data_IF_018344154104
#
_entry.id   IF_018344154104
#
_cell.length_a   1.000
_cell.length_b   1.000
_cell.length_c   1.000
_cell.angle_alpha   90.00
_cell.angle_beta   90.00
_cell.angle_gamma   90.00
#
_symmetry.space_group_name_H-M   'P 1'
#
loop_
_entity.id
_entity.type
_entity.pdbx_description
1 polymer ?
#
# COMPACT_ATOMS: atom_id res chain seq x y z
N UNK A 1 5.51 -29.65 -12.88
CA UNK A 1 4.25 -28.82 -12.93
C UNK A 1 3.99 -28.14 -12.02
N UNK A 2 4.03 -26.71 -11.83
CA UNK A 2 4.07 -25.70 -10.70
C UNK A 2 2.16 -25.53 -10.59
N UNK A 3 1.62 -25.65 -8.94
CA UNK A 3 0.27 -25.35 -9.55
C UNK A 3 -0.35 -24.03 -9.42
N UNK A 4 -1.03 -23.19 -10.22
CA UNK A 4 -1.40 -22.27 -10.18
C UNK A 4 -1.47 -21.31 -9.36
N UNK A 5 -0.84 -20.79 -8.96
CA UNK A 5 -0.77 -19.74 -7.39
C UNK A 5 -2.01 -19.06 -7.13
N UNK A 6 -3.15 -19.03 -6.59
CA UNK A 6 -4.14 -18.26 -6.22
C UNK A 6 -3.91 -16.81 -6.56
N UNK A 7 -5.03 -16.08 -6.80
CA UNK A 7 -4.44 -14.76 -7.40
C UNK A 7 -4.37 -14.12 -6.45
N UNK A 8 -3.07 -13.15 -5.94
CA UNK A 8 -2.82 -12.58 -4.88
C UNK A 8 -3.95 -11.46 -4.71
N UNK A 9 -4.28 -11.17 -3.33
CA UNK A 9 -5.35 -10.09 -2.68
C UNK A 9 -4.70 -8.82 -2.24
N UNK A 10 -5.37 -7.55 -2.53
CA UNK A 10 -4.99 -6.41 -2.03
C UNK A 10 -6.50 -5.92 -1.22
N UNK A 11 -6.41 -4.56 -0.04
CA UNK A 11 -6.96 -4.29 0.71
C UNK A 11 -6.19 -2.36 0.63
N UNK A 12 -7.18 -1.75 0.41
CA UNK A 12 -6.59 -0.43 0.72
C UNK A 12 -7.49 0.39 1.68
N UNK A 13 -6.76 0.95 2.71
CA UNK A 13 -7.39 2.00 3.96
C UNK A 13 -7.31 3.33 3.00
N UNK A 14 -8.20 3.97 3.59
CA UNK A 14 -7.35 5.58 2.97
C UNK A 14 -8.14 6.27 3.91
N UNK A 15 -7.50 7.44 4.46
CA UNK A 15 -7.47 8.48 5.24
C UNK A 15 -7.37 9.35 5.01
N UNK A 16 -8.55 10.09 4.23
CA UNK A 16 -8.05 11.90 3.85
C UNK A 16 -9.16 12.07 3.50
N UNK A 17 -9.07 13.07 2.36
CA UNK A 17 -10.41 13.65 1.61
C UNK A 17 -11.31 13.12 0.42
N UNK A 18 -11.29 13.55 -0.21
CA UNK A 18 -11.83 13.20 -1.73
C UNK A 18 -11.18 12.84 -2.59
N UNK A 19 -9.44 13.40 -2.73
CA UNK A 19 -8.87 13.13 -3.03
C UNK A 19 -8.19 11.68 -2.82
N UNK A 20 -7.88 11.66 -2.08
CA UNK A 20 -7.49 9.84 -1.36
C UNK A 20 -8.23 8.79 -2.27
N UNK A 21 -9.82 9.56 -2.13
CA UNK A 21 -10.44 7.99 -2.45
C UNK A 21 -10.48 8.03 -4.05
N UNK A 22 -10.64 9.19 -4.68
CA UNK A 22 -9.89 9.12 -6.42
C UNK A 22 -8.83 8.54 -6.67
N UNK A 23 -7.69 8.62 -6.10
CA UNK A 23 -6.31 7.89 -5.66
C UNK A 23 -6.42 6.90 -5.72
N UNK A 24 -7.10 6.12 -4.04
CA UNK A 24 -7.44 4.90 -4.26
C UNK A 24 -8.10 3.90 -4.96
N UNK A 25 -9.13 4.79 -5.89
CA UNK A 25 -9.87 4.19 -7.33
C UNK A 25 -8.78 3.49 -7.90
N UNK A 26 -7.92 4.55 -8.62
CA UNK A 26 -6.52 4.37 -9.04
C UNK A 26 -6.17 3.22 -9.03
N UNK A 27 -5.33 3.27 -7.87
CA UNK A 27 -4.64 2.25 -7.32
C UNK A 27 -5.20 1.05 -7.43
N UNK A 28 -6.76 0.91 -7.28
CA UNK A 28 -7.62 -0.47 -7.23
C UNK A 28 -7.76 -0.61 -9.02
N UNK A 29 -8.02 -0.36 -9.34
CA UNK A 29 -7.57 -0.51 -11.33
C UNK A 29 -6.66 -0.77 -11.66
N UNK A 30 -5.36 -0.06 -11.21
CA UNK A 30 -3.95 -0.94 -11.41
C UNK A 30 -3.57 -2.09 -10.89
N UNK A 31 -4.13 -2.50 -9.54
CA UNK A 31 -4.04 -3.77 -9.31
C UNK A 31 -4.81 -4.58 -10.05
N UNK A 32 -6.39 -4.23 -9.96
CA UNK A 32 -6.99 -5.12 -11.12
C UNK A 32 -7.05 -5.67 -12.30
N UNK A 33 -6.27 -4.68 -13.04
CA UNK A 33 -5.84 -4.63 -14.49
C UNK A 33 -4.78 -6.25 -14.63
N UNK A 34 -3.71 -5.55 -13.29
CA UNK A 34 -2.88 -6.64 -13.49
C UNK A 34 -2.86 -8.38 -12.57
N UNK A 35 -4.43 -8.18 -12.66
CA UNK A 35 -4.92 -9.77 -12.19
C UNK A 35 -5.12 -10.13 -10.14
N UNK A 36 -4.62 -8.89 -9.92
CA UNK A 36 -5.21 -9.00 -8.15
C UNK A 36 -6.14 -8.72 -7.78
N UNK A 37 -6.66 -9.33 -6.69
CA UNK A 37 -8.31 -9.67 -6.43
C UNK A 37 -8.26 -8.56 -5.23
N UNK A 38 -9.69 -8.02 -5.26
CA UNK A 38 -9.77 -7.14 -3.74
C UNK A 38 -9.98 -7.98 -2.64
N UNK A 39 -9.18 -7.59 -1.95
CA UNK A 39 -9.54 -8.42 0.02
C UNK A 39 -11.12 -7.76 0.21
N UNK A 40 -11.50 -8.02 1.12
CA UNK A 40 -12.87 -7.86 1.95
C UNK A 40 -12.56 -7.31 3.64
N UNK A 41 -11.17 -7.62 3.77
CA UNK A 41 -10.44 -7.49 5.06
C UNK A 41 -8.65 -7.49 4.93
N UNK A 42 -8.31 -6.53 5.81
CA UNK A 42 -6.85 -6.35 6.01
C UNK A 42 -5.99 -7.74 5.95
N UNK A 43 -6.65 -8.34 7.03
CA UNK A 43 -5.98 -9.92 7.23
C UNK A 43 -6.20 -10.66 5.77
N UNK A 44 -6.70 -10.99 4.77
CA UNK A 44 -6.96 -11.78 4.00
C UNK A 44 -5.97 -11.08 2.76
N UNK A 45 -5.66 -10.21 3.11
CA UNK A 45 -4.62 -8.91 1.84
C UNK A 45 -3.55 -9.48 1.91
N UNK A 46 -2.67 -9.76 0.77
CA UNK A 46 -1.25 -10.15 0.63
C UNK A 46 -0.83 -8.69 0.25
N UNK A 47 -1.50 -7.61 0.02
CA UNK A 47 -0.96 -5.89 -0.42
C UNK A 47 -1.59 -5.24 0.42
N UNK A 48 -1.30 -4.64 1.66
CA UNK A 48 -1.95 -3.80 2.14
C UNK A 48 -1.85 -2.00 2.07
N UNK A 49 -2.57 -1.28 1.26
CA UNK A 49 -2.51 -0.08 0.67
C UNK A 49 -3.24 0.86 1.90
N UNK A 50 -1.74 2.07 2.63
CA UNK A 50 -2.52 3.07 3.27
C UNK A 50 -2.05 4.09 2.15
N UNK A 51 -3.44 4.72 2.22
CA UNK A 51 -3.57 6.14 1.30
C UNK A 51 -3.73 7.30 2.49
N UNK A 52 -2.88 8.07 2.65
CA UNK A 52 -3.11 9.05 3.72
C UNK A 52 -3.00 10.78 2.76
N UNK A 53 -3.21 11.27 3.95
CA UNK A 53 -3.72 13.18 3.48
C UNK A 53 -2.32 13.62 4.32
N UNK A 54 -1.63 14.41 3.90
CA UNK A 54 -0.42 14.85 4.99
C UNK A 54 -0.97 16.44 5.18
N UNK A 55 -2.02 17.10 5.42
CA UNK A 55 -2.57 18.24 5.49
C UNK A 55 -3.22 18.05 7.04
N UNK A 56 -3.58 16.83 7.70
CA UNK A 56 -4.03 16.77 8.85
C UNK A 56 -2.60 15.90 9.78
N UNK A 57 -2.41 16.83 10.93
CA UNK A 57 -1.81 15.94 11.86
C UNK A 57 -2.58 14.35 12.62
N UNK A 58 -4.11 14.39 12.61
CA UNK A 58 -4.90 13.60 13.14
C UNK A 58 -4.76 12.51 11.96
N UNK A 59 -4.22 12.76 10.37
CA UNK A 59 -4.38 11.45 9.62
C UNK A 59 -2.79 10.67 9.40
N UNK A 60 -2.14 11.65 10.10
CA UNK A 60 -0.32 10.41 9.71
C UNK A 60 -0.71 10.19 11.25
N UNK A 61 -0.95 10.58 12.48
CA UNK A 61 -0.94 9.58 13.55
C UNK A 61 -1.73 8.38 13.36
N UNK A 62 -3.00 8.48 12.92
CA UNK A 62 -3.49 7.27 12.54
C UNK A 62 -2.84 6.45 11.44
N UNK A 63 -2.42 7.12 10.48
CA UNK A 63 -1.56 5.99 9.66
C UNK A 63 -0.43 5.35 10.43
N UNK A 64 1.07 6.02 11.24
CA UNK A 64 1.73 5.88 11.83
C UNK A 64 1.08 5.07 13.10
N UNK A 65 0.03 4.93 13.49
CA UNK A 65 -0.27 3.78 14.36
C UNK A 65 -0.58 2.30 13.21
N UNK A 66 -1.77 2.58 12.68
CA UNK A 66 -1.85 1.53 11.70
C UNK A 66 -0.71 0.99 10.79
N UNK A 67 0.06 1.57 10.55
CA UNK A 67 1.33 0.97 10.28
C UNK A 67 2.02 0.12 11.33
N UNK A 68 2.59 0.69 12.49
CA UNK A 68 3.01 0.21 13.49
C UNK A 68 2.45 -1.02 13.31
N UNK A 69 1.25 -0.97 13.85
CA UNK A 69 0.31 -2.44 14.33
C UNK A 69 0.46 -3.44 12.93
N UNK A 70 0.32 -3.51 11.66
CA UNK A 70 1.13 -3.72 10.34
C UNK A 70 2.47 -4.25 10.35
N UNK A 71 3.07 -3.80 10.54
CA UNK A 71 4.78 -3.95 10.97
C UNK A 71 4.84 -5.24 12.08
N UNK A 72 3.92 -4.88 13.38
CA UNK A 72 3.47 -5.84 14.04
C UNK A 72 3.27 -7.09 14.24
N UNK A 73 2.38 -7.12 13.35
CA UNK A 73 2.19 -8.75 12.54
C UNK A 73 2.60 -9.52 11.69
N UNK A 74 3.35 -8.82 11.42
CA UNK A 74 4.25 -9.36 10.15
C UNK A 74 5.21 -10.67 10.82
N UNK A 75 5.31 -10.58 11.63
CA UNK A 75 5.63 -12.28 12.46
C UNK A 75 4.73 -13.47 12.18
N UNK A 76 3.77 -12.89 12.16
CA UNK A 76 2.81 -14.01 11.34
C UNK A 76 2.59 -14.12 9.89
N UNK A 77 2.35 -13.16 9.25
CA UNK A 77 2.53 -12.66 7.76
C UNK A 77 3.81 -11.80 7.20
N UNK A 78 4.97 -12.84 6.82
CA UNK A 78 5.97 -12.21 6.62
C UNK A 78 6.12 -11.72 5.15
N UNK A 79 5.26 -12.51 4.08
CA UNK A 79 5.19 -11.96 3.14
C UNK A 79 4.11 -10.98 2.64
N UNK A 80 3.22 -10.32 3.54
CA UNK A 80 3.00 -9.34 3.72
C UNK A 80 3.34 -8.03 3.19
N UNK A 81 2.96 -7.50 1.60
CA UNK A 81 3.61 -6.52 1.27
C UNK A 81 2.71 -4.64 1.97
N UNK A 82 2.88 -3.83 2.50
CA UNK A 82 2.83 -2.95 3.04
C UNK A 82 3.27 -1.67 2.25
N UNK A 83 2.17 -0.82 1.81
CA UNK A 83 2.18 0.10 0.89
C UNK A 83 1.93 1.66 1.42
N UNK A 84 2.83 2.46 1.61
CA UNK A 84 1.90 3.71 1.62
C UNK A 84 2.05 4.79 0.62
N UNK A 85 0.95 5.76 0.14
CA UNK A 85 0.77 6.21 -0.31
C UNK A 85 -0.25 7.42 -0.28
N UNK A 86 -0.46 8.67 -0.99
CA UNK A 86 -1.42 9.41 -1.14
C UNK A 86 -0.45 11.00 -0.57
N UNK A 87 -0.98 12.20 -0.30
CA UNK A 87 -0.08 13.02 -0.25
C UNK A 87 1.04 13.37 1.35
N UNK A 88 0.78 12.09 2.30
CA UNK A 88 2.01 11.98 3.39
C UNK A 88 2.67 11.29 2.58
N UNK A 89 2.78 11.22 1.45
CA UNK A 89 4.76 10.62 0.45
C UNK A 89 5.23 12.21 -0.10
N UNK A 90 6.05 12.42 0.30
CA UNK A 90 6.72 13.34 0.04
C UNK A 90 7.87 13.01 -1.03
N UNK A 91 8.31 14.09 -1.87
CA UNK A 91 9.60 13.72 -3.23
C UNK A 91 10.44 13.18 -2.21
N UNK A 92 11.32 13.94 -1.41
CA UNK A 92 11.81 13.34 -0.17
C UNK A 92 11.76 11.79 0.51
N UNK A 93 12.17 10.68 -0.10
CA UNK A 93 11.57 9.75 0.46
C UNK A 93 12.76 9.66 1.42
N UNK A 94 13.42 9.62 1.72
CA UNK A 94 14.27 9.60 2.98
C UNK A 94 13.39 10.00 4.13
N UNK A 95 12.95 11.76 4.33
CA UNK A 95 11.66 11.98 5.22
C UNK A 95 10.58 11.24 5.35
N UNK A 96 9.74 11.02 4.61
CA UNK A 96 8.95 9.96 4.62
C UNK A 96 9.18 8.40 5.41
N UNK A 97 10.13 8.28 4.79
CA UNK A 97 10.66 6.77 5.61
C UNK A 97 10.84 6.92 6.88
N UNK A 98 11.92 8.30 7.23
CA UNK A 98 12.14 8.33 9.06
C UNK A 98 10.89 8.48 9.82
N UNK A 99 9.42 9.17 8.92
CA UNK A 99 8.10 9.32 9.73
C UNK A 99 7.52 8.09 9.83
N UNK A 100 7.60 7.61 8.69
CA UNK A 100 6.34 6.17 8.34
C UNK A 100 7.17 5.02 8.24
N UNK A 101 7.47 4.31 9.50
CA UNK A 101 8.78 3.25 9.27
C UNK A 101 8.31 1.43 8.80
N UNK A 102 8.65 0.84 7.99
CA UNK A 102 8.37 -0.17 8.29
C UNK A 102 7.33 -0.68 6.93
N UNK A 103 7.10 0.41 6.25
CA UNK A 103 6.35 0.02 4.71
C UNK A 103 7.08 -0.34 3.96
N UNK A 104 7.27 -1.00 2.84
CA UNK A 104 8.27 -1.73 1.66
C UNK A 104 8.14 -0.90 0.65
N UNK A 105 6.69 -0.43 0.16
CA UNK A 105 6.87 0.65 -0.85
C UNK A 105 6.12 2.00 -0.37
N UNK A 106 6.93 2.97 -0.66
CA UNK A 106 6.35 4.26 -1.07
C UNK A 106 6.58 5.28 -2.21
N UNK A 107 5.36 5.50 -3.02
CA UNK A 107 4.98 6.32 -4.02
C UNK A 107 4.20 6.98 -3.74
N UNK A 108 4.07 8.20 -4.73
CA UNK A 108 3.01 9.07 -4.47
C UNK A 108 1.91 8.98 -5.83
N UNK A 109 1.00 9.26 -5.59
CA UNK A 109 -0.22 9.52 -6.23
C UNK A 109 -0.43 9.37 -7.62
N UNK A 110 0.33 10.57 -8.29
CA UNK A 110 0.87 11.07 -9.26
C UNK A 110 1.86 9.81 -9.91
N UNK A 111 2.40 9.18 -9.49
CA UNK A 111 3.89 7.84 -9.82
C UNK A 111 3.36 6.73 -9.41
N UNK A 112 2.19 5.85 -9.95
CA UNK A 112 1.57 4.99 -10.33
C UNK A 112 2.38 3.74 -11.08
N UNK A 113 3.33 4.74 -12.07
CA UNK A 113 4.40 3.85 -12.49
C UNK A 113 5.56 3.49 -11.67
N UNK A 114 5.87 3.93 -10.77
CA UNK A 114 6.86 3.39 -9.58
C UNK A 114 6.66 2.61 -8.79
N UNK A 115 5.17 2.85 -8.56
CA UNK A 115 4.79 1.67 -7.42
C UNK A 115 4.54 0.05 -8.36
N UNK A 116 4.76 0.28 -9.40
CA UNK A 116 4.22 -1.10 -10.25
C UNK A 116 5.55 -1.76 -10.66
N UNK A 117 6.38 -0.92 -11.07
CA UNK A 117 7.90 -1.44 -11.08
C UNK A 117 8.52 -1.56 -9.97
N UNK A 118 7.95 -1.42 -8.90
CA UNK A 118 8.55 -2.18 -7.68
C UNK A 118 7.69 -3.51 -7.36
N UNK A 119 6.87 -3.18 -7.89
CA UNK A 119 5.57 -4.61 -7.35
C UNK A 119 5.75 -5.54 -8.59
N UNK A 120 5.91 -5.70 -9.34
CA UNK A 120 7.08 -6.06 -10.17
C UNK A 120 7.91 -7.04 -10.11
N UNK A 121 8.93 -5.89 -9.30
CA UNK A 121 10.35 -6.58 -9.12
C UNK A 121 10.24 -7.86 -7.64
N UNK A 122 9.07 -7.53 -6.66
CA UNK A 122 8.65 -7.81 -5.32
C UNK A 122 8.15 -9.17 -5.65
N UNK A 123 7.14 -9.62 -6.76
CA UNK A 123 6.55 -9.83 -7.56
C UNK A 123 6.40 -10.08 -8.88
N UNK A 124 7.04 -10.45 -9.47
CA UNK A 124 6.78 -10.90 -11.12
C UNK A 124 5.64 -11.56 -11.48
N UNK A 125 5.14 -10.65 -12.27
CA UNK A 125 4.12 -11.37 -13.12
C UNK A 125 4.29 -13.02 -13.55
N UNK A 126 3.42 -13.87 -14.21
CA UNK A 126 3.71 -14.84 -14.72
C UNK A 126 4.21 -14.79 -16.08
#
# INVERSE_FOLDING_TARGET
>A
MSEPQAPKRYWIWTVGCQMNKVDSDRVAQTLKARGYLQADTEEEADIVVLNSCAVRESAERRVSGKLGNLVSGRKEHPEKLLVLTGCSVSPDFEATRKRFKGADIYFQPTRLDQFTEQLDVIWPLP
#
